data_IF_314290140196
#
_entry.id   IF_314290140196
#
_cell.length_a   1.000
_cell.length_b   1.000
_cell.length_c   1.000
_cell.angle_alpha   90.00
_cell.angle_beta   90.00
_cell.angle_gamma   90.00
#
_symmetry.space_group_name_H-M   'P 1'
#
loop_
_entity.id
_entity.type
_entity.pdbx_description
1 polymer ?
#
# COMPACT_ATOMS: atom_id res chain seq x y z
N UNK A 1 21.13 -5.81 13.65
CA UNK A 1 21.15 -6.84 12.95
C UNK A 1 19.86 -6.65 11.70
N UNK A 2 19.77 -5.84 10.78
CA UNK A 2 19.04 -5.79 10.22
C UNK A 2 19.45 -5.51 8.71
N UNK A 3 19.98 -6.58 8.02
CA UNK A 3 20.87 -6.81 7.05
C UNK A 3 20.07 -7.60 6.22
N UNK A 4 19.29 -8.29 6.59
CA UNK A 4 18.68 -9.51 6.19
C UNK A 4 17.27 -9.14 5.18
N UNK A 5 16.71 -8.19 5.45
CA UNK A 5 15.30 -7.99 4.26
C UNK A 5 15.88 -7.86 2.94
N UNK A 6 16.92 -7.25 3.05
CA UNK A 6 17.64 -6.75 1.32
C UNK A 6 17.57 -7.97 0.24
N UNK A 7 17.90 -9.04 0.95
CA UNK A 7 18.36 -10.24 0.12
C UNK A 7 17.60 -11.20 -0.32
N UNK A 8 16.29 -10.64 0.31
CA UNK A 8 14.92 -12.17 -0.03
C UNK A 8 13.84 -11.31 -1.17
N UNK A 9 14.00 -11.02 -2.05
CA UNK A 9 13.34 -10.34 -2.87
C UNK A 9 13.76 -9.61 -4.27
N UNK A 10 14.03 -10.14 -5.38
CA UNK A 10 14.61 -10.09 -6.83
C UNK A 10 13.47 -8.26 -7.30
N UNK A 11 13.89 -7.64 -6.29
CA UNK A 11 13.23 -5.81 -6.73
C UNK A 11 14.40 -5.56 -6.74
N UNK A 12 14.70 -4.67 -8.01
CA UNK A 12 15.56 -4.29 -8.79
C UNK A 12 15.83 -3.11 -8.05
N UNK A 13 17.14 -2.73 -7.05
CA UNK A 13 16.80 -1.11 -6.40
C UNK A 13 18.01 -0.67 -7.12
N UNK A 14 17.76 0.43 -6.78
CA UNK A 14 18.72 1.72 -7.69
C UNK A 14 19.36 2.88 -6.60
N UNK A 15 20.79 2.64 -6.05
CA UNK A 15 21.39 3.61 -6.10
C UNK A 15 21.20 4.99 -5.53
N UNK A 16 20.54 5.91 -4.90
CA UNK A 16 20.17 7.52 -5.41
C UNK A 16 20.89 8.11 -3.87
N UNK A 17 21.79 8.91 -4.28
CA UNK A 17 22.77 9.77 -3.47
C UNK A 17 21.21 11.34 -3.37
N UNK A 18 21.30 11.18 -2.11
CA UNK A 18 20.43 12.92 -1.86
C UNK A 18 21.69 13.62 -1.24
N UNK A 19 21.22 14.93 -1.21
CA UNK A 19 21.82 16.05 0.07
C UNK A 19 20.64 16.46 0.87
N UNK A 20 21.34 16.39 2.07
CA UNK A 20 20.11 16.94 3.34
C UNK A 20 20.84 17.37 4.59
N UNK A 21 20.18 18.55 5.49
CA UNK A 21 20.77 19.88 5.77
C UNK A 21 21.01 18.87 7.19
N UNK A 22 22.43 19.21 7.56
CA UNK A 22 22.99 18.62 9.17
C UNK A 22 21.84 18.64 10.10
N UNK A 23 20.72 19.38 10.33
CA UNK A 23 19.61 19.26 11.24
C UNK A 23 18.56 18.19 10.92
N UNK A 24 18.58 17.90 9.34
CA UNK A 24 18.07 16.91 9.24
C UNK A 24 18.67 14.79 9.21
N UNK A 25 19.50 15.67 9.26
CA UNK A 25 20.49 14.41 9.53
C UNK A 25 20.63 14.01 10.96
N UNK A 26 20.70 14.73 11.93
CA UNK A 26 20.29 15.02 13.42
C UNK A 26 18.87 14.40 13.79
N UNK A 27 18.22 14.70 12.92
CA UNK A 27 17.14 14.49 13.54
C UNK A 27 16.25 13.11 12.77
N UNK A 28 16.75 12.94 11.78
CA UNK A 28 17.01 10.84 11.68
C UNK A 28 17.74 10.69 12.18
N UNK A 29 18.72 10.44 12.71
CA UNK A 29 19.67 9.83 13.37
C UNK A 29 18.25 9.28 14.78
N UNK A 30 17.96 10.71 15.42
CA UNK A 30 17.42 10.28 16.77
C UNK A 30 16.15 9.57 16.66
N UNK A 31 15.58 9.72 15.21
CA UNK A 31 14.34 9.14 15.14
C UNK A 31 14.56 7.78 14.82
N UNK A 32 16.02 6.89 14.34
CA UNK A 32 16.38 6.24 14.20
C UNK A 32 16.45 5.08 15.76
N UNK A 33 17.20 5.71 16.15
CA UNK A 33 17.28 5.22 17.51
C UNK A 33 16.73 5.25 18.29
N UNK A 34 15.47 5.72 18.21
CA UNK A 34 14.01 5.97 19.05
C UNK A 34 13.10 4.65 18.21
N UNK A 35 13.18 4.71 17.34
CA UNK A 35 12.15 3.52 16.19
C UNK A 35 13.29 2.19 16.49
N UNK A 36 14.42 2.03 16.89
CA UNK A 36 15.26 0.75 16.11
C UNK A 36 15.11 0.88 14.89
N UNK A 37 14.49 1.31 13.64
CA UNK A 37 14.31 1.08 12.50
C UNK A 37 15.51 2.21 11.42
N UNK A 38 16.12 1.56 10.44
CA UNK A 38 17.35 2.19 9.89
C UNK A 38 17.28 3.54 9.73
N UNK A 39 18.06 4.45 9.05
CA UNK A 39 17.92 5.67 8.25
C UNK A 39 17.49 4.79 7.04
N UNK A 40 17.73 4.43 6.34
CA UNK A 40 17.59 4.14 5.09
C UNK A 40 15.89 3.77 4.51
N UNK A 41 15.64 2.53 5.74
CA UNK A 41 14.09 2.34 5.48
C UNK A 41 13.45 3.15 5.91
N UNK A 42 13.52 4.64 7.13
CA UNK A 42 12.71 6.24 7.44
C UNK A 42 12.58 6.70 6.14
N UNK A 43 14.01 6.85 5.34
CA UNK A 43 13.69 7.63 3.95
C UNK A 43 12.92 6.84 2.92
N UNK A 44 13.15 5.47 3.01
CA UNK A 44 12.03 4.89 2.13
C UNK A 44 10.95 5.12 2.86
N UNK A 45 10.18 4.79 3.68
CA UNK A 45 9.13 5.17 4.22
C UNK A 45 8.47 6.60 4.02
N UNK A 46 9.47 7.70 4.74
CA UNK A 46 8.83 9.27 3.57
C UNK A 46 8.97 8.98 1.89
N UNK A 47 9.54 8.72 1.48
CA UNK A 47 9.28 8.92 -0.18
C UNK A 47 8.42 8.36 -0.41
N UNK A 48 8.04 6.89 0.22
CA UNK A 48 6.70 6.22 -0.55
C UNK A 48 5.50 7.00 0.08
N UNK A 49 5.10 7.67 1.58
CA UNK A 49 4.59 8.58 2.19
C UNK A 49 4.07 9.52 0.86
N UNK A 50 5.12 10.18 0.58
CA UNK A 50 5.17 11.48 -0.35
C UNK A 50 4.49 11.29 -1.60
N UNK A 51 4.87 9.67 -2.40
CA UNK A 51 4.64 9.42 -3.84
C UNK A 51 3.26 9.03 -3.32
N UNK A 52 2.66 8.04 -2.38
CA UNK A 52 0.96 7.96 -2.49
C UNK A 52 0.56 9.17 -2.45
N UNK A 53 0.26 9.78 -1.57
CA UNK A 53 -0.43 11.38 -1.18
C UNK A 53 0.04 12.28 -2.45
N UNK A 54 0.97 12.45 -3.16
CA UNK A 54 1.26 12.96 -4.63
C UNK A 54 0.88 12.62 -5.77
N UNK A 55 0.40 11.23 -5.83
CA UNK A 55 0.07 10.07 -7.64
C UNK A 55 -1.12 11.12 -7.04
N UNK A 56 -2.15 11.84 -8.50
CA UNK A 56 -2.90 11.99 -9.19
C UNK A 56 -3.65 10.98 -8.47
N UNK A 57 -4.92 10.80 -7.86
CA UNK A 57 -5.96 10.57 -8.01
C UNK A 57 -6.35 9.66 -9.53
N UNK A 58 -5.64 9.30 -10.04
CA UNK A 58 -5.48 8.03 -10.82
C UNK A 58 -6.85 7.34 -10.57
N UNK A 59 -7.92 7.62 -11.17
CA UNK A 59 -8.99 6.63 -11.04
C UNK A 59 -8.35 5.77 -11.16
N UNK A 60 -7.84 4.65 -10.20
CA UNK A 60 -7.87 2.88 -10.18
C UNK A 60 -9.57 2.71 -11.24
N UNK A 61 -9.51 2.43 -12.39
CA UNK A 61 -10.39 1.96 -13.35
C UNK A 61 -11.69 1.80 -12.27
N UNK A 62 -12.73 1.98 -11.88
CA UNK A 62 -13.42 0.82 -11.52
C UNK A 62 -13.64 -0.29 -11.75
N UNK A 63 -13.20 -1.24 -12.58
CA UNK A 63 -12.67 -2.00 -13.17
C UNK A 63 -11.61 -2.73 -12.28
N UNK A 64 -10.37 -2.11 -12.08
CA UNK A 64 -9.34 -2.64 -11.55
C UNK A 64 -9.29 -2.96 -9.88
N UNK A 65 -10.57 -2.23 -9.53
CA UNK A 65 -11.06 -2.47 -7.99
C UNK A 65 -11.97 -3.57 -7.44
N UNK A 66 -12.74 -3.54 -9.10
CA UNK A 66 -13.79 -4.80 -9.22
C UNK A 66 -13.24 -5.96 -9.32
N UNK A 67 -12.09 -6.07 -9.94
CA UNK A 67 -11.50 -6.93 -10.48
C UNK A 67 -11.41 -8.34 -9.41
N UNK A 68 -10.42 -7.40 -8.24
CA UNK A 68 -10.39 -8.24 -6.97
C UNK A 68 -11.91 -8.82 -6.50
N UNK A 69 -13.14 -8.43 -6.80
CA UNK A 69 -14.39 -8.73 -5.87
C UNK A 69 -14.81 -10.29 -6.97
N UNK A 70 -14.35 -9.89 -8.41
CA UNK A 70 -14.85 -10.71 -9.82
C UNK A 70 -15.00 -12.23 -9.22
N UNK A 71 -15.84 -12.85 -8.60
CA UNK A 71 -15.63 -14.20 -8.66
C UNK A 71 -16.12 -14.29 -7.03
N UNK A 72 -15.63 -13.80 -6.35
CA UNK A 72 -15.69 -13.80 -4.87
C UNK A 72 -17.06 -14.45 -3.70
N UNK A 73 -18.19 -14.40 -4.65
CA UNK A 73 -19.61 -14.98 -4.70
C UNK A 73 -20.08 -15.53 -5.35
N UNK A 74 -18.97 -16.25 -6.39
CA UNK A 74 -19.73 -17.34 -7.76
C UNK A 74 -19.47 -18.52 -7.09
N UNK A 75 -18.59 -19.16 -6.10
CA UNK A 75 -18.86 -20.31 -5.52
C UNK A 75 -19.41 -20.27 -3.84
N UNK A 76 -20.28 -19.39 -3.75
CA UNK A 76 -20.93 -19.57 -2.47
C UNK A 76 -22.56 -20.55 -2.85
N UNK A 77 -22.32 -21.47 -2.41
CA UNK A 77 -22.73 -22.79 -2.28
C UNK A 77 -24.25 -22.81 -1.33
N UNK A 78 -24.28 -21.97 -0.22
CA UNK A 78 -25.07 -21.57 0.92
C UNK A 78 -26.42 -20.68 -0.25
N UNK A 79 -26.06 -19.89 -1.08
CA UNK A 79 -27.01 -19.16 -1.51
C UNK A 79 -27.62 -19.62 -2.90
N UNK A 80 -29.43 -19.71 -2.71
CA UNK A 80 -30.16 -20.46 -3.64
C UNK A 80 -30.42 -19.82 -4.76
N UNK A 81 -30.12 -18.41 -5.40
CA UNK A 81 -30.26 -17.46 -6.33
C UNK A 81 -29.25 -16.03 -6.18
N UNK A 82 -28.05 -16.07 -6.52
CA UNK A 82 -27.36 -14.92 -6.99
C UNK A 82 -27.98 -13.72 -7.20
N UNK A 83 -28.72 -13.61 -7.98
CA UNK A 83 -29.77 -12.74 -9.05
C UNK A 83 -30.61 -12.29 -8.12
N UNK A 84 -31.23 -12.82 -7.72
CA UNK A 84 -32.45 -12.86 -6.73
C UNK A 84 -31.80 -11.87 -5.31
N UNK A 85 -31.22 -12.20 -4.84
CA UNK A 85 -30.13 -11.59 -3.65
C UNK A 85 -30.01 -10.21 -4.37
N UNK A 86 -28.92 -9.89 -4.74
CA UNK A 86 -28.50 -8.73 -5.77
C UNK A 86 -29.90 -7.71 -5.50
N UNK A 87 -30.73 -8.41 -6.69
CA UNK A 87 -31.76 -7.57 -6.84
C UNK A 87 -32.67 -7.19 -5.68
N UNK A 88 -32.38 -7.96 -4.25
CA UNK A 88 -33.77 -7.64 -3.34
C UNK A 88 -32.88 -6.14 -2.67
N UNK A 89 -31.03 -6.57 -2.65
CA UNK A 89 -30.64 -5.41 -2.21
C UNK A 89 -30.22 -3.87 -3.43
N UNK A 90 -30.87 -4.05 -4.42
CA UNK A 90 -30.50 -2.81 -5.02
C UNK A 90 -32.03 -2.31 -4.52
N UNK A 91 -33.05 -2.51 -4.41
CA UNK A 91 -34.47 -1.66 -4.24
C UNK A 91 -34.34 -1.57 -2.85
N UNK A 92 -34.56 0.33 -3.41
CA UNK A 92 -34.33 0.95 -2.81
C UNK A 92 -35.64 0.38 -1.20
N UNK A 93 -35.04 0.57 -0.10
CA UNK A 93 -36.17 0.57 1.20
C UNK A 93 -36.55 1.88 1.53
N UNK A 94 -37.75 2.09 0.48
CA UNK A 94 -38.75 3.08 1.28
C UNK A 94 -39.41 2.67 2.38
#
# INVERSE_FOLDING_TARGET
MYNSYIMQSSIALTRTQIYITQKQQQQLSEVSRRTSISKSELIRLAVNRFLEQSAPVLPESTEQKLAGFVGMWADRTDMVDPAAYIQALRKPRF
#
